data_IF_553738558247
#
_entry.id   IF_553738558247
#
_cell.length_a   1.000
_cell.length_b   1.000
_cell.length_c   1.000
_cell.angle_alpha   90.00
_cell.angle_beta   90.00
_cell.angle_gamma   90.00
#
_symmetry.space_group_name_H-M   'P 1'
#
loop_
_entity.id
_entity.type
_entity.pdbx_description
1 polymer ?
#
# COMPACT_ATOMS: atom_id res chain seq x y z
N UNK A 1 22.57 -57.53 14.25
CA UNK A 1 21.16 -57.50 13.68
C UNK A 1 20.02 -56.45 14.43
N UNK A 2 20.08 -55.04 14.28
CA UNK A 2 18.99 -54.17 14.24
C UNK A 2 17.96 -54.41 16.07
N UNK A 3 18.59 -53.42 16.72
CA UNK A 3 18.06 -53.13 18.11
C UNK A 3 16.72 -52.40 17.59
N UNK A 4 15.79 -52.50 18.10
CA UNK A 4 14.47 -51.10 17.11
C UNK A 4 14.76 -50.38 18.61
N UNK A 5 14.60 -49.00 17.85
CA UNK A 5 14.04 -47.71 18.24
C UNK A 5 13.45 -47.36 19.57
N UNK A 6 14.25 -46.53 20.47
CA UNK A 6 14.20 -45.59 21.56
C UNK A 6 13.17 -44.46 20.83
N UNK A 7 12.25 -44.27 22.05
CA UNK A 7 11.20 -43.26 21.32
C UNK A 7 11.60 -42.70 23.08
N UNK A 8 12.11 -41.30 22.89
CA UNK A 8 12.57 -39.92 24.26
C UNK A 8 11.59 -39.29 24.23
N UNK A 9 10.38 -39.33 25.72
CA UNK A 9 9.51 -38.25 26.10
C UNK A 9 10.27 -36.84 25.52
N UNK A 10 9.59 -36.47 25.02
CA UNK A 10 10.06 -34.77 25.33
C UNK A 10 8.91 -33.63 26.14
N UNK A 11 10.28 -33.07 26.97
CA UNK A 11 9.41 -32.86 28.34
C UNK A 11 8.68 -31.37 27.68
N UNK A 12 8.00 -30.69 27.96
CA UNK A 12 7.17 -29.43 27.75
C UNK A 12 7.47 -28.88 28.34
N UNK A 13 9.02 -27.93 28.22
CA UNK A 13 8.91 -26.29 28.85
C UNK A 13 7.96 -25.54 28.63
N UNK A 14 7.59 -25.08 29.24
CA UNK A 14 6.77 -23.44 29.52
C UNK A 14 7.74 -22.29 29.70
N UNK A 15 7.78 -21.70 28.58
CA UNK A 15 8.75 -20.23 28.78
C UNK A 15 7.75 -19.33 29.35
N UNK A 16 8.36 -18.95 30.59
CA UNK A 16 7.42 -17.76 31.46
C UNK A 16 8.18 -16.65 31.00
N UNK A 17 6.86 -15.64 30.23
CA UNK A 17 7.43 -14.40 30.27
C UNK A 17 7.54 -13.49 31.22
N UNK A 18 9.05 -13.12 31.88
CA UNK A 18 9.31 -12.54 33.25
C UNK A 18 9.34 -11.07 32.82
N UNK A 19 7.87 -10.31 33.59
CA UNK A 19 8.15 -9.14 33.19
C UNK A 19 8.59 -8.01 34.01
N UNK A 20 9.36 -7.47 33.24
CA UNK A 20 10.39 -6.78 34.10
C UNK A 20 9.88 -5.02 34.42
N UNK A 21 9.81 -5.08 36.40
CA UNK A 21 9.47 -3.71 36.90
C UNK A 21 10.54 -2.58 36.22
N UNK A 22 9.54 -1.29 35.51
CA UNK A 22 10.57 -0.41 36.14
C UNK A 22 9.99 0.42 37.29
N UNK A 23 11.12 1.00 38.02
CA UNK A 23 10.88 1.95 39.47
C UNK A 23 10.04 3.21 39.01
N UNK A 24 9.72 3.50 39.77
CA UNK A 24 9.02 4.86 40.28
C UNK A 24 10.40 5.95 40.65
N UNK A 25 10.22 7.17 40.08
CA UNK A 25 10.52 8.30 40.63
C UNK A 25 9.29 9.24 40.93
N UNK A 26 10.01 9.47 42.15
CA UNK A 26 8.54 10.48 43.01
C UNK A 26 9.06 11.74 43.07
N UNK A 27 8.21 12.73 42.74
CA UNK A 27 8.40 14.11 43.07
C UNK A 27 7.17 14.60 43.96
N UNK A 28 6.56 14.82 44.74
CA UNK A 28 5.52 15.44 45.42
C UNK A 28 6.15 16.93 45.78
N UNK A 29 4.94 18.19 45.73
CA UNK A 29 3.60 18.50 46.18
C UNK A 29 3.76 19.93 45.78
N UNK A 30 2.80 20.16 45.30
CA UNK A 30 1.90 21.91 44.92
C UNK A 30 0.95 21.12 44.65
N UNK A 31 -0.36 21.44 45.45
CA UNK A 31 -1.61 21.57 44.86
C UNK A 31 -1.83 22.46 44.32
N UNK A 32 -2.93 23.05 43.27
CA UNK A 32 -4.61 23.78 43.20
C UNK A 32 -5.87 22.70 42.34
N UNK A 33 -6.43 21.77 43.31
CA UNK A 33 -7.55 21.11 42.88
C UNK A 33 -8.54 22.59 41.45
N UNK A 34 -8.22 22.52 40.29
CA UNK A 34 -9.01 22.93 39.05
C UNK A 34 -9.55 22.01 38.28
N UNK A 35 -11.07 21.73 38.62
CA UNK A 35 -11.93 21.16 36.88
C UNK A 35 -11.31 21.39 35.96
N UNK A 36 -10.14 20.74 35.30
CA UNK A 36 -9.95 21.17 33.45
C UNK A 36 -11.02 20.54 32.98
N UNK A 37 -12.35 21.51 32.56
CA UNK A 37 -12.36 20.75 31.37
C UNK A 37 -11.69 21.55 30.35
N UNK A 38 -11.55 19.87 29.37
CA UNK A 38 -10.76 20.21 28.09
C UNK A 38 -11.59 20.98 27.01
N UNK A 39 -11.59 22.66 27.21
CA UNK A 39 -12.09 22.78 25.90
C UNK A 39 -12.19 22.52 24.76
N UNK A 40 -12.63 21.94 24.28
CA UNK A 40 -12.09 21.49 22.39
C UNK A 40 -11.91 22.68 22.34
N UNK A 41 -10.55 23.07 21.88
CA UNK A 41 -9.72 24.14 20.93
C UNK A 41 -10.57 24.01 19.31
N UNK A 42 -11.90 24.79 19.25
CA UNK A 42 -12.11 25.45 18.10
C UNK A 42 -10.96 25.94 17.20
N UNK A 43 -10.41 24.50 16.51
CA UNK A 43 -9.25 24.83 15.71
C UNK A 43 -9.78 26.07 14.91
N UNK A 44 -9.26 27.25 14.80
CA UNK A 44 -8.94 28.49 13.73
C UNK A 44 -9.80 27.97 12.52
N UNK A 45 -10.93 27.23 11.80
CA UNK A 45 -11.15 27.25 10.63
C UNK A 45 -11.33 28.27 9.79
N UNK A 46 -10.64 28.67 8.52
CA UNK A 46 -10.74 29.64 7.63
C UNK A 46 -12.02 29.76 7.51
N UNK A 47 -12.41 30.99 7.06
CA UNK A 47 -14.12 31.20 7.05
C UNK A 47 -14.48 30.85 5.62
N UNK A 48 -15.47 29.69 6.08
CA UNK A 48 -16.53 29.50 4.25
C UNK A 48 -16.38 29.87 3.60
N UNK A 49 -16.31 31.14 3.21
CA UNK A 49 -16.26 32.36 2.42
C UNK A 49 -14.56 31.95 1.35
N UNK A 50 -14.40 30.68 0.80
CA UNK A 50 -14.97 31.13 -0.86
C UNK A 50 -14.80 29.47 -1.23
N UNK A 51 -15.29 28.43 -0.57
CA UNK A 51 -15.42 27.06 -1.35
C UNK A 51 -16.05 27.36 -2.57
N UNK A 52 -16.89 28.32 -3.34
CA UNK A 52 -17.91 28.75 -4.60
C UNK A 52 -16.55 29.36 -5.51
N UNK A 53 -15.68 29.93 -4.66
CA UNK A 53 -14.66 30.61 -5.40
C UNK A 53 -13.27 29.52 -6.20
N UNK A 54 -13.15 28.17 -4.69
CA UNK A 54 -12.05 27.68 -5.07
C UNK A 54 -12.58 26.70 -6.01
N UNK A 55 -13.86 26.08 -5.72
CA UNK A 55 -14.82 25.31 -7.46
C UNK A 55 -14.54 25.87 -8.12
N UNK A 56 -14.96 27.00 -8.36
CA UNK A 56 -14.66 27.91 -9.44
C UNK A 56 -13.41 27.59 -10.36
N UNK A 57 -12.54 27.96 -9.49
CA UNK A 57 -11.34 28.24 -9.77
C UNK A 57 -10.65 26.70 -10.39
N UNK A 58 -11.03 25.83 -9.55
CA UNK A 58 -10.71 24.20 -9.62
C UNK A 58 -10.60 23.44 -11.33
N UNK A 59 -12.40 24.46 -11.08
CA UNK A 59 -12.96 23.65 -12.54
C UNK A 59 -12.33 25.09 -14.01
N UNK A 60 -12.20 26.11 -13.43
CA UNK A 60 -11.36 27.02 -14.57
C UNK A 60 -10.46 26.28 -14.88
N UNK A 61 -9.28 25.67 -14.28
CA UNK A 61 -8.13 25.21 -14.60
C UNK A 61 -8.54 23.39 -15.36
N UNK A 62 -9.33 23.69 -15.68
CA UNK A 62 -9.38 22.31 -17.05
C UNK A 62 -8.64 20.80 -16.68
N UNK A 63 -8.53 20.52 -14.90
CA UNK A 63 -8.31 19.43 -14.79
C UNK A 63 -8.17 17.71 -15.23
N UNK A 64 -9.72 17.47 -15.65
CA UNK A 64 -9.50 16.46 -16.13
C UNK A 64 -9.40 16.40 -17.86
N UNK A 65 -9.12 17.20 -18.16
CA UNK A 65 -8.39 17.20 -19.56
C UNK A 65 -7.08 17.60 -19.51
N UNK A 66 -6.37 17.92 -18.82
CA UNK A 66 -4.77 17.92 -18.56
C UNK A 66 -4.26 16.56 -18.08
N UNK A 67 -3.21 16.72 -18.77
CA UNK A 67 -2.22 15.33 -18.31
C UNK A 67 -1.04 15.55 -17.65
N UNK A 68 -0.20 15.23 -16.61
CA UNK A 68 1.15 15.43 -15.77
C UNK A 68 1.63 14.53 -16.20
N UNK A 69 3.12 14.29 -15.57
CA UNK A 69 4.07 13.61 -15.58
C UNK A 69 4.07 13.07 -14.21
N UNK A 70 3.66 12.09 -14.30
CA UNK A 70 3.64 11.18 -12.73
C UNK A 70 4.62 11.76 -11.54
N UNK A 71 6.24 11.50 -12.32
CA UNK A 71 7.39 11.89 -12.14
C UNK A 71 7.01 13.49 -11.00
N UNK A 72 6.73 14.63 -11.85
CA UNK A 72 6.71 15.92 -11.48
C UNK A 72 5.02 15.68 -10.02
N UNK A 73 4.17 14.74 -10.85
CA UNK A 73 3.06 14.85 -9.49
C UNK A 73 3.75 14.22 -8.24
N UNK A 74 4.28 13.04 -8.10
CA UNK A 74 5.47 12.73 -6.93
C UNK A 74 5.85 13.34 -6.43
N UNK A 75 6.76 14.06 -6.85
CA UNK A 75 7.86 15.09 -6.17
C UNK A 75 7.19 16.14 -6.14
N UNK A 76 6.03 16.66 -6.40
CA UNK A 76 5.20 17.77 -5.72
C UNK A 76 4.90 17.42 -4.53
N UNK A 77 4.07 16.30 -4.33
CA UNK A 77 3.99 15.44 -3.24
C UNK A 77 4.56 15.33 -2.36
N UNK A 78 5.45 14.57 -2.58
CA UNK A 78 6.16 14.02 -1.58
C UNK A 78 7.70 14.42 -1.56
N UNK A 79 8.68 15.70 -2.43
CA UNK A 79 9.58 16.28 -1.98
C UNK A 79 10.98 14.70 -2.33
N UNK A 80 10.36 14.38 -3.56
CA UNK A 80 11.53 12.73 -3.56
C UNK A 80 11.24 13.12 -5.10
N UNK A 81 12.59 12.32 -5.88
CA UNK A 81 12.87 12.46 -7.35
C UNK A 81 11.87 10.97 -7.59
N UNK A 82 11.38 10.60 -8.86
CA UNK A 82 11.27 9.37 -9.21
C UNK A 82 12.25 9.15 -10.60
N UNK A 83 13.16 8.34 -9.90
CA UNK A 83 14.55 8.07 -10.91
C UNK A 83 14.22 6.84 -12.29
N UNK A 84 14.67 7.56 -13.27
CA UNK A 84 14.32 6.16 -14.12
C UNK A 84 14.93 5.16 -14.19
N UNK A 85 14.56 4.11 -14.43
CA UNK A 85 15.78 3.10 -14.42
C UNK A 85 16.24 3.11 -15.78
N UNK A 86 17.68 2.16 -15.44
CA UNK A 86 18.97 2.20 -15.93
C UNK A 86 19.58 0.67 -16.30
N UNK A 87 20.08 0.80 -17.06
CA UNK A 87 21.07 -0.57 -16.67
C UNK A 87 22.27 -0.44 -15.66
N UNK A 88 22.33 0.46 -14.67
CA UNK A 88 23.20 0.49 -13.62
C UNK A 88 23.17 -1.30 -12.92
N UNK A 89 24.01 -1.52 -12.17
CA UNK A 89 24.50 -3.03 -11.58
C UNK A 89 23.48 -3.11 -10.47
N UNK A 90 23.13 -2.29 -9.79
CA UNK A 90 21.66 -2.48 -8.56
C UNK A 90 20.86 -2.47 -8.88
N UNK A 91 20.35 -1.58 -10.32
CA UNK A 91 18.78 -1.56 -11.28
C UNK A 91 18.41 -3.45 -11.70
N UNK A 92 19.69 -3.74 -12.07
CA UNK A 92 19.62 -5.11 -12.50
C UNK A 92 19.55 -5.99 -12.03
N UNK A 93 20.08 -5.85 -10.70
CA UNK A 93 19.96 -7.04 -9.32
C UNK A 93 18.36 -6.42 -9.45
N UNK A 94 17.77 -5.61 -9.32
CA UNK A 94 16.43 -5.56 -8.27
C UNK A 94 15.92 -6.11 -9.25
N UNK A 95 15.89 -5.30 -10.13
CA UNK A 95 14.63 -6.30 -11.74
C UNK A 95 14.43 -7.45 -11.67
N UNK A 96 16.01 -8.42 -11.44
CA UNK A 96 16.00 -9.66 -11.15
C UNK A 96 15.06 -10.31 -10.37
N UNK A 97 15.56 -9.95 -9.37
CA UNK A 97 14.93 -10.35 -7.99
C UNK A 97 13.29 -10.18 -8.24
N UNK A 98 12.88 -9.07 -8.38
CA UNK A 98 11.46 -8.89 -8.64
C UNK A 98 10.86 -9.55 -9.73
N UNK A 99 11.67 -10.11 -11.23
CA UNK A 99 10.93 -11.14 -12.16
C UNK A 99 11.41 -12.32 -11.75
N UNK A 100 12.28 -12.92 -10.69
CA UNK A 100 12.04 -14.42 -9.94
C UNK A 100 10.48 -14.21 -9.13
N UNK A 101 10.87 -13.48 -8.08
CA UNK A 101 10.20 -13.24 -6.96
C UNK A 101 8.19 -13.56 -7.90
N UNK A 102 8.02 -12.82 -8.97
CA UNK A 102 7.25 -12.75 -9.62
C UNK A 102 6.56 -13.81 -9.98
N UNK A 103 7.90 -14.65 -11.06
CA UNK A 103 7.34 -16.17 -11.90
C UNK A 103 7.24 -17.29 -10.86
N UNK A 104 7.79 -17.28 -9.34
CA UNK A 104 7.77 -18.29 -8.49
C UNK A 104 6.04 -17.92 -8.08
N UNK A 105 5.96 -16.42 -7.35
CA UNK A 105 4.79 -16.58 -7.01
C UNK A 105 3.31 -16.63 -7.77
N UNK A 106 3.46 -16.58 -9.11
CA UNK A 106 2.83 -17.07 -10.04
C UNK A 106 2.44 -18.12 -10.14
N UNK A 107 3.60 -19.16 -10.07
CA UNK A 107 3.30 -20.56 -10.12
C UNK A 107 2.74 -20.96 -8.80
N UNK A 108 2.89 -20.48 -7.49
CA UNK A 108 2.18 -20.59 -6.54
C UNK A 108 0.59 -20.27 -6.54
N UNK A 109 0.52 -19.24 -6.84
CA UNK A 109 -0.92 -18.98 -6.99
C UNK A 109 -1.56 -19.90 -8.42
N UNK A 110 -0.87 -19.95 -9.27
CA UNK A 110 -1.82 -20.78 -10.30
C UNK A 110 -2.06 -22.22 -9.57
N UNK A 111 -1.74 -22.75 -8.64
CA UNK A 111 -1.70 -24.15 -8.09
C UNK A 111 -3.32 -24.51 -7.99
N UNK A 112 -3.49 -25.94 -7.52
CA UNK A 112 -4.84 -26.23 -7.68
C UNK A 112 -5.52 -25.81 -6.28
N UNK A 113 -4.63 -25.96 -4.96
CA UNK A 113 -5.17 -25.81 -3.57
C UNK A 113 -4.83 -24.36 -3.45
N UNK A 114 -4.49 -23.55 -4.21
CA UNK A 114 -4.17 -21.78 -4.45
C UNK A 114 -5.17 -21.27 -3.94
N UNK A 115 -5.33 -20.44 -2.58
CA UNK A 115 -5.97 -19.31 -2.07
C UNK A 115 -7.04 -18.42 -2.72
N UNK A 116 -6.38 -18.59 -3.72
CA UNK A 116 -7.11 -17.56 -5.06
C UNK A 116 -8.17 -18.23 -5.89
N UNK A 117 -8.22 -19.56 -5.27
CA UNK A 117 -9.28 -20.26 -6.14
C UNK A 117 -10.73 -20.18 -5.70
N UNK A 118 -10.39 -19.64 -3.81
CA UNK A 118 -11.58 -19.34 -3.05
C UNK A 118 -12.17 -17.92 -3.14
N UNK A 119 -11.47 -17.15 -4.12
CA UNK A 119 -12.07 -15.55 -3.87
C UNK A 119 -13.50 -15.43 -4.83
N UNK A 120 -14.23 -14.61 -4.54
CA UNK A 120 -15.31 -13.81 -5.78
C UNK A 120 -14.68 -12.48 -6.90
N UNK A 121 -13.68 -12.15 -6.27
CA UNK A 121 -13.78 -11.06 -7.23
C UNK A 121 -11.87 -10.97 -7.80
N UNK A 122 -11.91 -11.03 -8.65
CA UNK A 122 -10.08 -11.08 -8.84
C UNK A 122 -9.20 -9.99 -8.25
N UNK A 123 -9.22 -9.39 -7.90
CA UNK A 123 -9.07 -7.83 -7.24
C UNK A 123 -8.24 -8.03 -5.45
N UNK A 124 -9.52 -9.05 -5.26
CA UNK A 124 -9.04 -9.90 -3.88
C UNK A 124 -7.52 -10.60 -4.42
N UNK A 125 -7.28 -11.27 -5.68
CA UNK A 125 -6.02 -11.81 -5.63
C UNK A 125 -4.99 -11.01 -5.21
N UNK A 126 -4.45 -9.64 -5.21
CA UNK A 126 -3.66 -8.48 -5.91
C UNK A 126 -3.04 -8.59 -4.21
N UNK A 127 -3.69 -9.21 -3.68
CA UNK A 127 -3.22 -9.01 -2.16
C UNK A 127 -2.47 -10.33 -1.82
N UNK A 128 -2.41 -11.18 -2.41
CA UNK A 128 -1.42 -12.53 -2.47
C UNK A 128 -0.21 -12.45 -3.79
N UNK A 129 -0.38 -11.57 -4.28
CA UNK A 129 1.09 -11.02 -5.01
C UNK A 129 2.04 -10.31 -4.44
N UNK A 130 1.21 -9.05 -3.44
CA UNK A 130 1.68 -8.08 -2.80
C UNK A 130 2.78 -9.29 -1.56
N UNK A 131 1.92 -10.33 -0.83
CA UNK A 131 2.57 -10.93 0.19
C UNK A 131 3.79 -11.70 -0.50
N UNK A 132 3.63 -12.50 -1.68
CA UNK A 132 4.31 -13.49 -2.55
C UNK A 132 5.56 -12.48 -2.76
N UNK A 133 5.07 -11.86 -3.31
CA UNK A 133 6.54 -10.83 -3.97
C UNK A 133 7.63 -10.67 -2.82
N UNK A 134 6.59 -10.33 -1.51
CA UNK A 134 7.44 -9.21 -0.42
C UNK A 134 8.00 -10.28 0.19
N UNK A 135 7.49 -11.67 0.81
CA UNK A 135 8.33 -12.65 1.35
C UNK A 135 9.50 -13.18 0.41
N UNK A 136 9.34 -13.66 -1.38
CA UNK A 136 9.98 -14.11 -1.57
C UNK A 136 11.85 -12.77 -1.92
N UNK A 137 11.35 -11.31 -2.38
CA UNK A 137 12.66 -10.82 -2.21
C UNK A 137 13.06 -10.54 -1.44
N UNK A 138 12.49 -9.78 0.33
CA UNK A 138 13.11 -10.26 1.13
C UNK A 138 13.77 -11.42 2.29
N UNK A 139 13.72 -12.43 1.53
CA UNK A 139 14.58 -13.80 1.46
C UNK A 139 15.77 -13.79 0.91
N UNK A 140 15.67 -12.79 -0.37
CA UNK A 140 17.07 -13.09 -0.92
C UNK A 140 18.72 -12.10 -0.36
N UNK A 141 19.20 -12.65 -0.71
CA UNK A 141 20.95 -12.17 0.67
C UNK A 141 21.06 -10.91 -0.06
N UNK A 142 21.18 -9.24 0.43
CA UNK A 142 21.48 -8.50 0.05
C UNK A 142 20.41 -7.42 -0.90
N UNK A 143 19.04 -8.31 -0.28
CA UNK A 143 18.04 -7.43 -0.81
C UNK A 143 16.80 -6.77 0.77
N UNK A 144 16.64 -5.90 0.89
CA UNK A 144 15.30 -5.46 1.91
C UNK A 144 13.86 -5.57 1.15
N UNK A 145 12.83 -6.28 1.55
CA UNK A 145 11.51 -5.76 1.19
C UNK A 145 10.82 -5.64 2.15
N UNK A 146 9.78 -4.77 2.26
CA UNK A 146 9.05 -3.58 3.27
C UNK A 146 7.91 -3.24 2.26
N UNK A 147 6.30 -3.03 3.35
CA UNK A 147 5.54 -2.04 2.89
C UNK A 147 6.24 -0.88 3.36
N UNK A 148 6.15 0.35 2.55
CA UNK A 148 6.71 1.00 2.85
C UNK A 148 6.22 1.90 3.94
N UNK A 149 6.84 2.78 5.27
CA UNK A 149 5.92 3.30 6.20
C UNK A 149 5.67 5.12 5.63
N UNK A 150 4.73 5.35 6.36
CA UNK A 150 4.13 6.65 5.84
C UNK A 150 5.13 7.47 6.07
N UNK A 151 5.15 8.68 6.29
CA UNK A 151 5.93 9.72 5.68
C UNK A 151 6.09 9.82 7.80
N UNK A 152 4.77 9.50 8.55
CA UNK A 152 5.02 9.92 9.97
C UNK A 152 5.73 8.71 10.90
N UNK A 153 6.32 7.60 9.96
CA UNK A 153 6.58 6.65 10.11
C UNK A 153 5.84 5.35 10.67
N UNK A 154 4.39 5.57 10.63
CA UNK A 154 3.81 4.36 10.43
C UNK A 154 3.44 3.35 9.40
N UNK A 155 3.19 2.24 10.53
CA UNK A 155 2.75 0.94 8.95
C UNK A 155 1.58 1.35 8.90
N UNK A 156 1.04 1.36 7.26
CA UNK A 156 -0.17 0.69 6.90
C UNK A 156 -0.18 0.41 5.41
N UNK A 157 -0.65 -0.64 4.91
CA UNK A 157 -1.14 -1.26 3.77
C UNK A 157 -1.59 -0.56 2.64
N UNK A 158 -2.81 0.39 3.13
CA UNK A 158 -3.49 0.89 1.74
C UNK A 158 -2.49 2.10 1.28
N UNK A 159 -2.71 2.30 -0.10
CA UNK A 159 -2.09 3.61 -0.43
C UNK A 159 -0.65 3.42 -1.32
N UNK A 160 -0.26 3.80 -2.26
CA UNK A 160 0.70 3.97 -3.04
C UNK A 160 2.24 4.22 -2.68
N UNK A 161 3.66 3.77 -2.35
CA UNK A 161 3.77 2.49 -3.07
C UNK A 161 3.14 1.34 -2.55
N UNK A 162 2.87 0.01 -2.93
CA UNK A 162 2.63 -1.31 -2.13
C UNK A 162 3.63 -1.65 -1.53
N UNK A 163 4.70 -1.83 -2.27
CA UNK A 163 6.16 -2.34 -1.54
C UNK A 163 7.39 -1.14 -2.31
N UNK A 164 8.37 -1.24 -1.07
CA UNK A 164 9.53 -0.50 -1.12
C UNK A 164 10.82 -1.76 -1.14
N UNK A 165 11.51 -1.64 -2.10
CA UNK A 165 12.58 -2.82 -2.11
C UNK A 165 14.20 -1.51 -2.42
N UNK A 166 15.24 -1.98 -1.40
CA UNK A 166 16.81 -1.96 -1.15
C UNK A 166 17.58 -2.82 -1.35
N UNK A 167 18.43 -2.60 -2.72
CA UNK A 167 19.73 -3.09 -2.74
C UNK A 167 20.85 -2.71 -1.67
N UNK A 168 20.86 -3.50 -0.74
CA UNK A 168 21.35 -3.70 0.45
C UNK A 168 23.22 -2.86 -0.19
N UNK A 169 23.49 -3.47 -0.80
CA UNK A 169 24.60 -2.99 -1.41
C UNK A 169 25.04 -1.61 -2.06
N UNK A 170 24.03 -1.19 -2.86
CA UNK A 170 24.23 0.41 -2.93
C UNK A 170 23.29 1.21 -2.56
N UNK A 171 22.35 0.70 -1.44
CA UNK A 171 21.31 1.46 -0.82
C UNK A 171 20.21 2.22 -2.07
N UNK A 172 20.47 1.60 -3.37
CA UNK A 172 19.39 2.28 -4.21
C UNK A 172 18.13 1.66 -4.01
N UNK A 173 17.09 2.34 -3.98
CA UNK A 173 15.39 2.28 -3.43
C UNK A 173 14.83 2.01 -4.62
N UNK A 174 13.63 1.18 -4.54
CA UNK A 174 12.64 0.80 -5.74
C UNK A 174 11.22 0.73 -5.21
N UNK A 175 10.40 1.63 -5.64
CA UNK A 175 9.16 1.39 -5.56
C UNK A 175 8.21 0.03 -6.78
N UNK A 176 7.69 -0.64 -5.58
CA UNK A 176 6.78 -1.48 -6.42
C UNK A 176 5.19 -1.31 -6.01
N UNK A 177 4.75 -1.60 -7.35
CA UNK A 177 3.07 -1.59 -7.43
C UNK A 177 2.30 -3.17 -8.24
N UNK A 178 2.21 -3.69 -7.67
CA UNK A 178 1.64 -5.10 -8.07
C UNK A 178 0.27 -4.87 -8.82
N UNK A 179 -0.07 -5.20 -10.12
CA UNK A 179 -1.80 -4.93 -10.58
C UNK A 179 -1.80 -6.01 -11.43
N UNK A 180 -3.18 -6.73 -10.57
CA UNK A 180 -3.81 -8.06 -11.57
C UNK A 180 -4.17 -7.03 -13.09
N UNK A 181 -4.39 -7.54 -14.21
CA UNK A 181 -4.61 -7.07 -15.61
C UNK A 181 -5.09 -8.16 -16.16
N UNK A 182 -6.41 -7.89 -17.33
CA UNK A 182 -6.96 -9.33 -17.86
C UNK A 182 -6.13 -9.27 -19.22
N UNK A 183 -6.06 -10.41 -19.54
CA UNK A 183 -5.34 -10.78 -20.91
C UNK A 183 -6.52 -9.75 -22.03
N UNK A 184 -5.77 -9.17 -23.13
CA UNK A 184 -6.57 -8.48 -24.17
C UNK A 184 -6.93 -6.80 -23.79
N UNK A 185 -6.64 -6.69 -21.95
CA UNK A 185 -7.22 -5.22 -21.77
C UNK A 185 -6.26 -4.35 -22.01
N UNK A 186 -4.66 -4.36 -22.72
CA UNK A 186 -3.47 -3.77 -22.51
C UNK A 186 -4.29 -2.18 -22.93
N UNK A 187 -5.26 -2.23 -24.04
CA UNK A 187 -5.89 -0.81 -24.42
C UNK A 187 -6.87 -0.01 -23.91
N UNK A 188 -6.92 -1.16 -22.85
CA UNK A 188 -7.94 -0.50 -21.51
C UNK A 188 -7.85 1.10 -21.79
N UNK A 189 -8.74 2.12 -21.77
CA UNK A 189 -8.51 3.35 -20.50
C UNK A 189 -9.27 3.44 -19.32
N UNK A 190 -9.67 2.11 -18.96
CA UNK A 190 -9.54 1.75 -17.54
C UNK A 190 -8.52 2.03 -16.40
N UNK A 191 -8.67 2.94 -15.20
CA UNK A 191 -7.48 2.69 -14.19
C UNK A 191 -6.60 1.73 -14.01
N UNK A 192 -5.84 1.85 -14.69
CA UNK A 192 -4.88 0.66 -13.47
C UNK A 192 -4.12 0.64 -12.55
N UNK A 193 -3.00 2.11 -12.59
CA UNK A 193 -2.68 3.07 -11.77
C UNK A 193 -3.07 3.95 -10.95
N UNK A 194 -3.24 4.07 -9.79
CA UNK A 194 -3.81 5.35 -9.31
C UNK A 194 -2.93 5.30 -7.82
N UNK A 195 -3.06 6.74 -8.12
CA UNK A 195 -1.83 8.08 -7.03
C UNK A 195 -2.67 8.83 -6.38
N UNK A 196 -2.64 9.11 -5.07
CA UNK A 196 -3.58 9.88 -4.51
C UNK A 196 -2.81 10.63 -3.84
N UNK A 197 -2.60 11.98 -3.94
CA UNK A 197 -1.71 12.70 -3.39
C UNK A 197 -1.92 12.50 -1.56
N UNK A 198 -1.49 12.67 -0.59
CA UNK A 198 -1.65 12.82 0.57
C UNK A 198 -0.94 13.52 1.47
N UNK A 199 -0.84 14.23 2.65
CA UNK A 199 0.32 14.45 3.22
C UNK A 199 0.67 13.85 4.34
N UNK A 200 -0.51 13.49 5.41
CA UNK A 200 -0.13 12.97 6.33
C UNK A 200 0.19 11.31 6.21
N UNK A 201 -0.60 10.22 5.34
CA UNK A 201 -0.25 8.91 5.13
C UNK A 201 0.80 8.85 3.40
N UNK A 202 0.99 9.78 3.48
CA UNK A 202 1.65 9.59 1.67
C UNK A 202 3.13 8.20 2.36
N UNK A 203 3.47 7.35 1.25
CA UNK A 203 4.57 6.51 1.33
C UNK A 203 5.81 6.56 0.70
N UNK A 204 5.56 7.43 -0.34
CA UNK A 204 7.05 8.14 -0.95
C UNK A 204 7.64 8.84 0.20
N UNK A 205 8.99 8.27 0.43
CA UNK A 205 9.71 9.01 1.17
C UNK A 205 10.92 9.24 0.89
N UNK A 206 11.86 8.18 -0.22
CA UNK A 206 13.21 7.66 -1.06
C UNK A 206 12.72 8.51 -2.52
N UNK A 207 14.26 9.26 -2.67
CA UNK A 207 14.38 9.16 -4.30
C UNK A 207 14.51 7.70 -4.10
N UNK A 208 13.77 7.06 -5.62
CA UNK A 208 13.28 5.89 -6.30
C UNK A 208 13.08 5.55 -7.26
N UNK A 209 13.05 4.38 -8.14
CA UNK A 209 12.88 4.00 -8.80
C UNK A 209 11.22 3.41 -9.11
N UNK A 210 10.36 3.92 -9.70
CA UNK A 210 8.92 3.58 -9.48
C UNK A 210 9.02 2.57 -10.13
N UNK A 211 8.50 1.01 -10.05
CA UNK A 211 8.02 0.53 -11.20
C UNK A 211 6.28 -0.11 -10.78
N UNK A 212 5.64 -0.35 -11.91
CA UNK A 212 4.25 -1.57 -11.87
C UNK A 212 4.57 -2.66 -12.58
N UNK A 213 4.41 -3.67 -11.70
CA UNK A 213 3.90 -5.08 -12.26
C UNK A 213 2.90 -5.17 -12.74
N UNK A 214 2.31 -5.34 -13.99
CA UNK A 214 1.40 -5.55 -14.79
C UNK A 214 1.06 -7.24 -14.83
N UNK A 215 0.56 -8.03 -13.66
CA UNK A 215 0.07 -9.32 -14.25
C UNK A 215 -0.33 -9.71 -14.48
N UNK A 216 -1.10 -10.59 -15.70
CA UNK A 216 -2.04 -11.41 -16.51
C UNK A 216 -2.78 -12.15 -16.07
N UNK A 217 -4.45 -12.11 -16.24
CA UNK A 217 -4.62 -13.38 -15.85
C UNK A 217 -5.67 -13.66 -17.53
N UNK A 218 -6.56 -14.71 -16.90
CA UNK A 218 -7.09 -15.09 -18.31
C UNK A 218 -8.37 -15.02 -18.39
N UNK A 219 -8.71 -13.91 -17.04
CA UNK A 219 -10.39 -13.54 -16.81
C UNK A 219 -11.51 -14.86 -16.33
N UNK A 220 -11.01 -15.89 -16.19
CA UNK A 220 -11.94 -16.98 -15.99
C UNK A 220 -12.44 -16.59 -14.56
N UNK A 221 -13.26 -16.38 -14.21
CA UNK A 221 -14.03 -15.76 -13.09
C UNK A 221 -14.10 -17.36 -11.79
N UNK A 222 -13.28 -16.97 -10.61
CA UNK A 222 -13.28 -18.23 -9.73
C UNK A 222 -12.09 -19.22 -9.88
N UNK A 223 -11.65 -19.01 -11.33
CA UNK A 223 -10.62 -20.33 -11.72
C UNK A 223 -9.45 -19.44 -12.82
N UNK A 224 -9.39 -18.57 -12.21
CA UNK A 224 -8.27 -17.68 -12.95
C UNK A 224 -7.09 -18.44 -13.15
N UNK A 225 -6.19 -18.37 -14.45
CA UNK A 225 -4.71 -18.86 -14.41
C UNK A 225 -4.12 -17.32 -14.90
N UNK A 226 -3.22 -17.57 -13.99
CA UNK A 226 -1.70 -16.66 -14.36
C UNK A 226 -1.22 -16.41 -15.56
N UNK A 227 -1.24 -15.76 -16.81
CA UNK A 227 -0.77 -16.12 -17.75
C UNK A 227 1.13 -15.80 -18.19
N UNK A 228 1.31 -14.15 -16.56
CA UNK A 228 2.46 -13.54 -17.79
C UNK A 228 2.75 -12.43 -16.98
N UNK A 229 3.54 -11.84 -17.16
CA UNK A 229 3.65 -10.80 -16.14
C UNK A 229 4.78 -9.75 -16.78
N UNK A 230 4.51 -8.20 -17.07
CA UNK A 230 4.95 -7.08 -17.17
C UNK A 230 5.70 -6.07 -16.54
N UNK A 231 7.07 -5.88 -16.36
CA UNK A 231 7.56 -4.64 -15.59
C UNK A 231 7.82 -3.52 -16.05
N UNK A 232 6.83 -2.27 -15.69
CA UNK A 232 6.80 -0.95 -16.43
C UNK A 232 7.81 -0.36 -15.25
N UNK A 233 8.83 1.20 -15.94
CA UNK A 233 8.95 1.90 -15.62
C UNK A 233 8.40 2.89 -15.62
N UNK A 234 7.86 3.51 -14.74
CA UNK A 234 6.69 4.68 -14.25
C UNK A 234 7.46 6.30 -14.10
N UNK A 235 8.77 6.31 -14.80
CA UNK A 235 9.22 7.57 -14.78
C UNK A 235 8.86 8.17 -15.89
N UNK A 236 7.91 7.83 -16.79
CA UNK A 236 7.82 8.45 -17.87
C UNK A 236 6.50 8.66 -18.33
N UNK A 237 5.68 7.86 -17.16
CA UNK A 237 4.03 7.67 -16.75
C UNK A 237 3.36 8.97 -16.87
N UNK A 238 2.77 9.08 -17.92
CA UNK A 238 1.34 9.99 -17.91
C UNK A 238 0.49 9.86 -17.32
N UNK A 239 -0.29 10.68 -16.41
CA UNK A 239 -1.28 10.72 -15.65
C UNK A 239 -2.35 11.90 -16.21
N UNK A 240 -3.48 11.23 -15.23
CA UNK A 240 -4.43 12.44 -15.37
C UNK A 240 -5.41 12.86 -14.22
N UNK A 241 -6.18 13.63 -14.06
CA UNK A 241 -6.58 14.06 -12.52
C UNK A 241 -7.91 13.89 -12.66
N UNK A 242 -8.62 12.95 -11.98
CA UNK A 242 -9.79 12.95 -11.46
C UNK A 242 -10.34 13.32 -10.17
N UNK A 243 -11.02 14.37 -10.56
CA UNK A 243 -11.69 14.73 -9.25
C UNK A 243 -12.82 14.72 -8.79
N UNK A 244 -13.55 14.31 -7.51
CA UNK A 244 -14.75 14.39 -7.30
C UNK A 244 -14.84 14.24 -5.87
N UNK A 245 -16.13 14.61 -5.62
CA UNK A 245 -16.77 14.99 -4.14
C UNK A 245 -17.24 13.67 -3.37
N UNK A 246 -17.03 13.30 -2.43
CA UNK A 246 -17.38 12.24 -1.77
C UNK A 246 -18.41 12.30 -0.09
N UNK A 247 -19.00 11.75 0.17
CA UNK A 247 -19.56 11.67 1.29
C UNK A 247 -18.99 10.09 2.09
N UNK A 248 -19.53 10.40 3.18
CA UNK A 248 -19.42 8.97 4.09
C UNK A 248 -20.65 8.49 3.99
N UNK A 249 -20.99 6.82 4.61
CA UNK A 249 -22.31 6.66 4.88
C UNK A 249 -22.63 8.00 7.06
N UNK A 250 -21.84 7.81 7.11
CA UNK A 250 -21.92 8.51 8.32
C UNK A 250 -22.43 10.07 8.09
N UNK A 251 -21.62 10.44 7.46
CA UNK A 251 -22.58 11.90 6.55
C UNK A 251 -24.00 11.98 5.89
N UNK A 252 -24.14 10.77 4.78
CA UNK A 252 -25.28 10.93 4.75
C UNK A 252 -26.40 10.62 5.37
N UNK A 253 -26.12 9.52 6.82
CA UNK A 253 -27.49 9.59 7.23
C UNK A 253 -27.34 10.06 8.87
N UNK A 254 -26.35 10.60 9.06
CA UNK A 254 -26.94 11.09 10.22
C UNK A 254 -27.77 12.05 10.44
N UNK A 255 -28.54 12.89 9.53
CA UNK A 255 -29.88 13.39 9.61
C UNK A 255 -30.56 13.82 8.43
N UNK A 256 -30.29 12.54 7.36
CA UNK A 256 -31.27 12.75 6.19
C UNK A 256 -31.96 11.53 5.80
N UNK A 257 -32.13 10.57 6.71
CA UNK A 257 -32.76 9.07 6.19
C UNK A 257 -34.09 10.04 6.22
N UNK A 258 -34.82 10.03 5.47
CA UNK A 258 -36.13 10.02 5.03
C UNK A 258 -37.22 9.55 5.62
N UNK A 259 -36.65 8.15 5.71
CA UNK A 259 -37.55 6.97 6.01
C UNK A 259 -36.92 5.86 6.84
N UNK A 260 -37.14 4.99 7.01
CA UNK A 260 -36.78 3.48 7.64
C UNK A 260 -38.01 2.64 7.43
N UNK A 261 -37.36 1.59 6.99
CA UNK A 261 -38.62 0.38 6.66
C UNK A 261 -38.96 -0.03 8.19
N UNK A 262 -40.40 -0.24 8.56
CA UNK A 262 -41.18 -0.87 9.56
C UNK A 262 -40.59 -1.79 10.41
N UNK A 263 -39.47 -2.41 9.99
CA UNK A 263 -38.77 -3.81 10.79
C UNK A 263 -37.79 -2.89 11.37
N UNK A 264 -37.32 -1.59 11.62
CA UNK A 264 -36.22 -0.77 11.93
C UNK A 264 -36.36 -0.19 13.19
N UNK A 265 -37.59 -0.18 14.10
CA UNK A 265 -37.97 0.29 15.09
C UNK A 265 -37.89 -0.34 16.28
#
# INVERSE_FOLDING_TARGET
>A
MNPKNHEPAEKTRRIVWKMVPALLGVFVLGGMTGRFFGKVSDGHRPPLQDDAALVKSLLGENLSERTFDFATVAEACSGKRVLPLTDEAAHRRVTAAIGQALAETMRELNAEDSPVRKLRRINEASRFFEDGILARIHAMPGMKCEVPPTRSGDHQRPGYPDLRITDEASGAVFYLDPKLVEQGSAASTLRTFYFEPKNETLKITDDAVHLLAGIEHDGREGQWTFTGWRLVDLSTLKVRLKAEFQASNAELYRKSALSLPPSTR
#
